data_IF_172701974310
#
_entry.id   IF_172701974310
#
_cell.length_a   1.000
_cell.length_b   1.000
_cell.length_c   1.000
_cell.angle_alpha   90.00
_cell.angle_beta   90.00
_cell.angle_gamma   90.00
#
_symmetry.space_group_name_H-M   'P 1'
#
loop_
_entity.id
_entity.type
_entity.pdbx_description
1 polymer ?
#
# COMPACT_ATOMS: atom_id res chain seq x y z
N UNK A 1 23.35 -11.62 -28.95
CA UNK A 1 23.27 -10.10 -29.72
C UNK A 1 21.88 -10.08 -29.71
N UNK A 2 20.81 -10.83 -30.61
CA UNK A 2 19.29 -10.09 -30.33
C UNK A 2 18.84 -11.20 -29.35
N UNK A 3 19.33 -11.96 -28.64
CA UNK A 3 18.71 -12.83 -27.47
C UNK A 3 19.08 -11.86 -26.47
N UNK A 4 19.76 -11.34 -26.44
CA UNK A 4 20.04 -10.29 -25.30
C UNK A 4 19.32 -9.05 -25.25
N UNK A 5 19.45 -7.85 -26.40
CA UNK A 5 18.43 -7.24 -26.51
C UNK A 5 17.08 -7.07 -26.29
N UNK A 6 17.00 -8.62 -26.87
CA UNK A 6 15.04 -8.85 -27.08
C UNK A 6 14.84 -9.00 -25.37
N UNK A 7 15.64 -10.04 -24.30
CA UNK A 7 15.75 -9.86 -22.91
C UNK A 7 15.34 -8.47 -22.51
N UNK A 8 15.95 -7.74 -22.99
CA UNK A 8 15.98 -6.77 -22.20
C UNK A 8 15.16 -5.63 -22.33
N UNK A 9 14.52 -5.85 -23.30
CA UNK A 9 13.11 -5.20 -24.30
C UNK A 9 11.97 -5.38 -23.47
N UNK A 10 12.51 -7.11 -22.78
CA UNK A 10 10.96 -7.56 -22.55
C UNK A 10 11.15 -7.00 -21.21
N UNK A 11 12.19 -7.00 -20.66
CA UNK A 11 12.10 -6.98 -19.04
C UNK A 11 11.77 -5.03 -18.87
N UNK A 12 11.64 -4.30 -19.75
CA UNK A 12 11.72 -3.23 -19.62
C UNK A 12 9.97 -2.84 -19.94
N UNK A 13 9.41 -3.89 -21.04
CA UNK A 13 8.08 -3.66 -21.28
C UNK A 13 7.38 -3.88 -19.93
N UNK A 14 7.60 -5.37 -19.24
CA UNK A 14 7.40 -5.47 -17.93
C UNK A 14 7.09 -4.92 -17.28
N UNK A 15 8.37 -4.17 -16.60
CA UNK A 15 8.59 -3.50 -15.89
C UNK A 15 7.78 -2.07 -15.57
N UNK A 16 7.51 -1.64 -17.05
CA UNK A 16 6.23 -0.90 -17.20
C UNK A 16 4.79 -0.69 -17.18
N UNK A 17 4.95 -2.22 -17.55
CA UNK A 17 3.27 -2.76 -17.33
C UNK A 17 3.27 -2.92 -15.79
N UNK A 18 4.25 -3.20 -14.88
CA UNK A 18 3.90 -3.36 -13.97
C UNK A 18 3.55 -2.51 -13.04
N UNK A 19 2.17 -2.02 -12.38
CA UNK A 19 2.50 -1.14 -11.51
C UNK A 19 2.57 -0.55 -10.25
N UNK A 20 3.22 0.41 -10.29
CA UNK A 20 3.47 0.47 -8.26
C UNK A 20 2.35 0.65 -7.13
N UNK A 21 1.39 -0.75 -6.69
CA UNK A 21 0.30 -0.36 -5.99
C UNK A 21 0.48 -0.15 -4.59
N UNK A 22 0.13 0.59 -3.56
CA UNK A 22 -0.07 0.45 -2.64
C UNK A 22 -1.74 0.04 -1.67
N UNK A 23 -1.35 -0.48 -0.40
CA UNK A 23 -2.73 -0.42 -0.09
C UNK A 23 -3.11 0.74 0.69
N UNK A 24 -4.67 0.93 0.10
CA UNK A 24 -5.33 1.98 0.68
C UNK A 24 -5.61 1.25 1.77
N UNK A 25 -5.99 2.58 3.20
CA UNK A 25 -6.62 1.98 4.38
C UNK A 25 -7.20 3.09 4.62
N UNK A 26 -8.98 3.08 4.80
CA UNK A 26 -9.41 4.57 5.48
C UNK A 26 -10.36 3.69 6.33
N UNK A 27 -11.03 4.66 6.61
CA UNK A 27 -11.86 5.30 8.20
C UNK A 27 -11.57 4.51 9.12
N UNK A 28 -10.34 4.86 9.71
CA UNK A 28 -9.34 4.51 10.79
C UNK A 28 -9.96 5.09 11.90
N UNK A 29 -9.82 4.74 12.92
CA UNK A 29 -9.68 5.21 14.33
C UNK A 29 -8.83 6.46 14.12
N UNK A 30 -9.00 7.29 14.99
CA UNK A 30 -7.98 8.80 15.25
C UNK A 30 -7.07 8.46 16.30
N UNK A 31 -6.96 7.28 16.83
CA UNK A 31 -6.12 6.53 17.45
C UNK A 31 -5.21 5.48 17.02
N UNK A 32 -5.56 5.13 15.96
CA UNK A 32 -4.27 4.83 14.93
C UNK A 32 -3.22 5.29 14.72
N UNK A 33 -2.21 4.51 15.12
CA UNK A 33 -0.77 4.26 14.65
C UNK A 33 -0.13 3.89 13.71
N UNK A 34 0.81 4.34 13.77
CA UNK A 34 2.16 3.51 12.72
C UNK A 34 2.03 1.96 13.22
N UNK A 35 2.22 2.02 14.32
CA UNK A 35 2.73 0.62 14.50
C UNK A 35 1.33 0.00 15.22
N UNK A 36 0.49 0.51 15.29
CA UNK A 36 -0.91 -0.41 15.04
C UNK A 36 -0.90 -1.56 13.63
N UNK A 37 -0.50 -0.23 12.71
CA UNK A 37 -0.85 -0.68 11.54
C UNK A 37 0.42 -1.63 10.80
N UNK A 38 1.48 -1.46 11.67
CA UNK A 38 2.46 -2.52 10.89
C UNK A 38 2.22 -3.89 11.51
N UNK A 39 1.87 -3.70 12.71
CA UNK A 39 1.41 -5.04 13.27
C UNK A 39 0.38 -5.28 12.80
N UNK A 40 -1.01 -4.90 12.40
CA UNK A 40 -1.78 -5.75 11.56
C UNK A 40 -1.71 -6.26 10.19
N UNK A 41 -0.46 -5.66 9.18
CA UNK A 41 -0.33 -5.79 8.36
C UNK A 41 0.76 -6.79 8.20
N UNK A 42 1.44 -6.61 8.94
CA UNK A 42 2.62 -7.99 9.60
C UNK A 42 2.29 -9.72 9.12
N UNK A 43 1.21 -9.52 9.31
CA UNK A 43 0.72 -10.92 9.59
C UNK A 43 0.37 -11.39 8.04
N UNK A 44 0.68 -10.27 7.20
CA UNK A 44 0.76 -10.99 5.48
C UNK A 44 1.81 -10.78 4.99
N UNK A 45 2.76 -10.03 5.65
CA UNK A 45 4.06 -9.94 4.93
C UNK A 45 4.85 -9.06 5.45
N UNK A 46 5.99 -8.75 4.95
CA UNK A 46 7.04 -7.80 5.75
C UNK A 46 6.50 -6.24 5.44
N UNK A 47 6.39 -5.51 6.05
CA UNK A 47 5.47 -4.08 5.53
C UNK A 47 6.97 -3.54 5.68
N UNK A 48 7.19 -2.86 4.00
CA UNK A 48 8.17 -2.12 3.29
C UNK A 48 8.02 -0.19 4.02
N UNK A 49 6.30 0.20 3.95
CA UNK A 49 6.15 1.22 3.94
C UNK A 49 4.83 1.28 4.72
N UNK A 50 4.87 2.38 5.95
CA UNK A 50 3.34 2.78 6.43
C UNK A 50 3.60 4.33 6.44
N UNK A 51 2.36 4.72 5.81
CA UNK A 51 2.73 5.52 5.91
C UNK A 51 0.71 6.90 6.73
N UNK A 52 1.06 7.51 7.36
CA UNK A 52 -0.23 7.97 8.57
C UNK A 52 -0.33 9.19 8.05
N UNK A 53 -1.07 9.89 6.73
CA UNK A 53 -0.88 11.21 6.35
C UNK A 53 -1.57 12.19 7.25
N UNK A 54 -1.08 13.42 7.79
CA UNK A 54 -1.84 14.70 8.33
C UNK A 54 -2.33 15.67 7.79
N UNK A 55 -3.49 16.21 8.51
CA UNK A 55 -3.94 17.18 7.80
C UNK A 55 -2.98 18.71 7.73
N UNK A 56 -3.13 19.01 6.98
CA UNK A 56 -1.60 20.15 6.64
C UNK A 56 -2.43 21.51 7.63
N UNK A 57 -3.12 21.73 7.84
CA UNK A 57 -4.22 22.75 8.32
C UNK A 57 -4.01 22.40 10.02
N UNK A 58 -4.18 21.72 10.41
CA UNK A 58 -4.63 20.63 11.65
C UNK A 58 -3.97 20.37 12.30
N UNK A 59 -2.97 19.48 11.44
CA UNK A 59 -2.14 18.65 11.92
C UNK A 59 -2.14 17.13 12.94
N UNK A 60 -3.51 16.87 12.58
CA UNK A 60 -4.21 15.90 13.03
C UNK A 60 -4.67 14.43 11.66
N UNK A 61 -4.58 13.22 12.42
CA UNK A 61 -4.98 12.22 11.08
C UNK A 61 -6.00 12.86 10.22
N UNK A 62 -6.14 12.32 9.62
CA UNK A 62 -6.76 12.17 8.18
C UNK A 62 -7.71 10.87 8.28
N UNK A 63 -7.29 9.99 8.71
CA UNK A 63 -8.01 8.68 9.20
C UNK A 63 -7.92 7.76 7.53
N UNK A 64 -6.89 7.91 7.48
CA UNK A 64 -6.04 7.11 5.70
C UNK A 64 -5.13 7.00 6.45
N UNK A 65 -4.48 5.47 5.65
CA UNK A 65 -2.88 5.30 5.45
C UNK A 65 -3.01 4.62 4.17
N UNK A 66 -1.51 4.39 4.03
CA UNK A 66 -1.22 3.53 2.86
C UNK A 66 -0.16 2.75 3.55
N UNK A 67 -0.02 1.48 3.16
CA UNK A 67 1.11 0.55 3.39
C UNK A 67 1.60 -0.44 2.21
N UNK A 68 2.80 -0.43 2.09
CA UNK A 68 3.39 -1.26 1.43
C UNK A 68 4.19 -2.87 1.60
N UNK A 69 3.74 -3.56 1.30
CA UNK A 69 4.01 -4.75 1.54
C UNK A 69 5.01 -5.03 0.49
N UNK A 70 5.66 -5.98 0.99
CA UNK A 70 7.24 -6.47 0.02
C UNK A 70 6.58 -7.62 -1.18
N UNK A 71 5.66 -7.82 -0.94
CA UNK A 71 5.16 -9.33 -2.52
C UNK A 71 3.50 -8.06 -2.41
N UNK A 72 3.40 -8.49 -4.20
CA UNK A 72 2.07 -8.23 -4.01
C UNK A 72 1.04 -8.71 -4.05
N UNK A 73 1.46 -10.45 -4.02
CA UNK A 73 0.72 -11.04 -3.54
C UNK A 73 0.23 -11.00 -1.82
N UNK A 74 0.80 -10.71 -1.15
CA UNK A 74 0.71 -10.75 0.37
C UNK A 74 -0.24 -9.23 0.41
N UNK A 75 0.05 -8.29 -0.87
CA UNK A 75 -1.00 -7.02 -0.54
C UNK A 75 -2.40 -7.68 -1.14
N UNK A 76 -2.51 -8.68 -2.19
CA UNK A 76 -3.68 -8.35 -2.96
C UNK A 76 -4.41 -9.36 -1.22
N UNK A 77 -3.67 -10.48 -0.95
CA UNK A 77 -4.08 -11.46 0.35
C UNK A 77 -4.65 -10.40 1.39
N UNK A 78 -4.32 -9.46 1.72
CA UNK A 78 -4.69 -8.23 3.18
C UNK A 78 -5.59 -7.92 2.55
N UNK A 79 -6.02 -7.19 1.47
CA UNK A 79 -6.87 -6.23 0.87
C UNK A 79 -8.26 -7.41 1.37
N UNK A 80 -8.41 -8.92 0.66
CA UNK A 80 -9.36 -9.28 0.63
C UNK A 80 -9.49 -9.96 1.41
N UNK A 81 -9.00 -10.23 2.57
CA UNK A 81 -8.85 -10.28 4.44
C UNK A 81 -9.50 -9.30 4.76
N UNK A 82 -9.38 -8.44 5.05
CA UNK A 82 -9.02 -7.06 5.72
C UNK A 82 -10.31 -5.99 5.24
N UNK A 83 -11.10 -6.25 4.25
CA UNK A 83 -11.78 -5.58 3.76
C UNK A 83 -12.84 -5.71 4.86
N UNK A 84 -13.59 -4.23 4.93
CA UNK A 84 -14.83 -4.25 5.97
C UNK A 84 -14.63 -4.85 7.28
N UNK A 85 -13.51 -4.87 7.71
CA UNK A 85 -13.27 -5.72 8.61
C UNK A 85 -13.41 -4.63 10.04
N UNK A 86 -13.64 -5.01 11.10
CA UNK A 86 -13.58 -4.38 12.40
C UNK A 86 -12.60 -4.27 12.78
N UNK A 87 -12.18 -2.75 13.08
CA UNK A 87 -10.45 -2.77 13.67
C UNK A 87 -10.68 -1.66 14.38
N UNK A 88 -10.26 -1.64 15.62
CA UNK A 88 -9.93 -0.37 16.45
C UNK A 88 -11.38 0.35 16.92
N UNK A 89 -12.07 -0.12 16.98
CA UNK A 89 -13.62 0.12 16.97
C UNK A 89 -14.27 0.45 15.32
N UNK A 90 -13.57 0.40 14.61
CA UNK A 90 -14.09 0.82 13.53
C UNK A 90 -14.36 -0.05 12.22
N UNK A 91 -15.10 0.03 11.72
CA UNK A 91 -15.28 -1.37 10.09
C UNK A 91 -13.99 -0.20 9.27
N UNK A 92 -12.88 -0.84 8.91
CA UNK A 92 -12.09 -0.04 7.74
C UNK A 92 -12.31 -0.16 6.43
N UNK A 93 -12.02 0.44 5.86
CA UNK A 93 -11.91 0.59 4.21
C UNK A 93 -10.43 0.08 3.82
N UNK A 94 -10.44 -1.00 2.81
CA UNK A 94 -9.14 -1.64 2.66
C UNK A 94 -9.00 -2.23 1.13
N UNK A 95 -8.18 -0.74 0.25
CA UNK A 95 -8.19 -1.05 -1.34
C UNK A 95 -7.09 -0.96 -1.69
N UNK A 96 -7.21 -1.25 -2.93
CA UNK A 96 -5.48 -0.86 -3.38
C UNK A 96 -5.60 0.13 -4.49
N UNK A 97 -4.87 0.70 -4.32
CA UNK A 97 -4.26 2.02 -4.56
C UNK A 97 -3.36 2.34 -5.54
N UNK A 98 -2.95 2.84 -6.63
CA UNK A 98 -1.92 2.99 -7.88
C UNK A 98 -1.54 4.21 -6.89
N UNK A 99 0.19 3.83 -7.19
CA UNK A 99 1.30 4.40 -6.81
C UNK A 99 1.49 5.62 -8.06
N UNK A 100 1.39 7.01 -7.45
CA UNK A 100 2.05 7.99 -8.29
C UNK A 100 3.47 7.89 -8.02
N UNK A 101 3.44 8.04 -9.25
CA UNK A 101 5.15 8.31 -9.63
C UNK A 101 5.79 9.98 -9.27
N UNK A 102 6.37 9.98 -8.45
CA UNK A 102 7.19 10.96 -8.01
C UNK A 102 7.98 12.03 -8.99
N UNK A 103 8.75 11.13 -10.21
CA UNK A 103 9.56 11.92 -11.07
C UNK A 103 8.57 12.67 -11.93
N UNK A 104 7.42 12.72 -12.32
CA UNK A 104 6.34 12.82 -13.12
C UNK A 104 6.87 14.97 -13.34
N UNK A 105 7.11 15.22 -12.30
CA UNK A 105 7.09 16.67 -12.37
C UNK A 105 8.17 17.19 -13.09
#
# INVERSE_FOLDING_TARGET
MEITSLVQSNYLYLHKKIKEMTIFIGNLSWETEVEDLEQLFSNYGVVKKCYLPLDRETGRKRGIAFVDLNDHNSEKKAIDDLQDVEWMGREIRVNEAEKKRQTQQ
#
